data_IF_328659453626
#
_entry.id   IF_328659453626
#
_cell.length_a   1.000
_cell.length_b   1.000
_cell.length_c   1.000
_cell.angle_alpha   90.00
_cell.angle_beta   90.00
_cell.angle_gamma   90.00
#
_symmetry.space_group_name_H-M   'P 1'
#
loop_
_entity.id
_entity.type
_entity.pdbx_description
1 polymer ?
#
# COMPACT_ATOMS: atom_id res chain seq x y z
N UNK A 1 -1.29 6.62 16.93
CA UNK A 1 -2.60 6.82 15.32
C UNK A 1 -1.58 7.44 14.36
N UNK A 2 -1.33 7.09 13.58
CA UNK A 2 -0.37 7.29 12.28
C UNK A 2 -1.51 7.94 11.10
N UNK A 3 -1.05 9.42 11.11
CA UNK A 3 -1.70 10.14 10.82
C UNK A 3 -1.94 10.41 8.97
N UNK A 4 -0.86 9.52 8.82
CA UNK A 4 -0.22 9.79 7.32
C UNK A 4 -0.39 8.24 6.81
N UNK A 5 -1.36 8.07 6.00
CA UNK A 5 -1.58 6.83 5.30
C UNK A 5 -0.30 6.57 3.68
N UNK A 6 0.26 5.44 3.94
CA UNK A 6 1.40 5.54 3.12
C UNK A 6 0.51 4.30 1.80
N UNK A 7 0.21 5.45 0.57
CA UNK A 7 -0.31 4.50 -0.63
C UNK A 7 0.66 4.85 -1.71
N UNK A 8 1.14 3.71 -2.65
CA UNK A 8 2.04 3.77 -3.28
C UNK A 8 1.48 4.20 -5.10
N UNK A 9 0.02 4.40 -4.64
CA UNK A 9 -0.34 5.65 -5.97
C UNK A 9 -1.82 5.53 -5.63
N UNK A 10 -2.41 6.97 -5.38
CA UNK A 10 -3.90 7.48 -4.70
C UNK A 10 -4.09 8.34 -6.32
N UNK A 11 -5.14 8.43 -7.00
CA UNK A 11 -5.44 9.23 -8.03
C UNK A 11 -6.57 9.73 -7.56
N UNK A 12 -6.61 10.51 -6.38
CA UNK A 12 -7.39 11.62 -5.75
C UNK A 12 -8.74 11.89 -5.27
N UNK A 13 -9.26 12.45 -4.80
CA UNK A 13 -10.86 12.58 -4.34
C UNK A 13 -11.63 12.93 -5.45
N UNK A 14 -11.42 13.26 -6.87
CA UNK A 14 -12.10 12.95 -7.80
C UNK A 14 -12.64 11.39 -8.27
N UNK A 15 -11.70 10.76 -8.56
CA UNK A 15 -11.60 9.42 -8.79
C UNK A 15 -10.80 8.73 -7.87
N UNK A 16 -11.21 8.31 -6.15
CA UNK A 16 -10.20 7.33 -5.89
C UNK A 16 -10.46 6.46 -5.89
N UNK A 17 -8.88 5.78 -6.85
CA UNK A 17 -8.20 4.52 -7.03
C UNK A 17 -7.87 4.17 -6.22
N UNK A 18 -7.93 3.30 -5.22
CA UNK A 18 -7.16 2.37 -4.32
C UNK A 18 -6.04 1.46 -4.95
N UNK A 19 -4.90 1.59 -4.51
CA UNK A 19 -3.81 0.74 -5.24
C UNK A 19 -4.47 -0.90 -4.22
N UNK A 20 -4.21 -1.67 -6.00
CA UNK A 20 -4.38 -3.13 -5.41
C UNK A 20 -3.11 -3.82 -4.40
N UNK A 21 -1.86 -3.45 -4.61
CA UNK A 21 -1.06 -3.95 -3.80
C UNK A 21 -1.04 -3.13 -2.11
N UNK A 22 -1.95 -2.44 -2.19
CA UNK A 22 -2.20 -1.58 -1.25
C UNK A 22 -3.43 -2.55 0.16
N UNK A 23 -4.12 -2.95 -0.77
CA UNK A 23 -5.60 -3.71 -0.25
C UNK A 23 -5.08 -4.74 0.06
N UNK A 24 -4.35 -5.29 -0.89
CA UNK A 24 -4.25 -7.17 -0.91
C UNK A 24 -3.04 -7.01 0.37
N UNK A 25 -1.88 -5.90 0.71
CA UNK A 25 -0.65 -6.13 1.46
C UNK A 25 -0.58 -4.76 2.35
N UNK A 26 -1.26 -4.22 3.32
CA UNK A 26 -1.08 -3.64 4.50
C UNK A 26 -2.40 -2.28 4.83
N UNK A 27 -3.57 -3.16 3.95
CA UNK A 27 -4.44 -1.98 4.24
C UNK A 27 -5.32 -2.56 5.57
N UNK A 28 -5.07 -3.26 5.70
CA UNK A 28 -5.69 -4.04 7.51
C UNK A 28 -5.35 -3.09 8.24
N UNK A 29 -4.80 -2.53 8.30
CA UNK A 29 -4.38 -1.33 9.91
C UNK A 29 -4.84 0.43 9.48
N UNK A 30 -5.38 0.80 8.13
CA UNK A 30 -5.80 1.57 7.31
C UNK A 30 -7.21 1.63 8.25
N UNK A 31 -7.28 3.03 8.82
CA UNK A 31 -8.85 3.51 9.23
C UNK A 31 -9.88 3.36 7.94
N UNK A 32 -9.65 4.04 7.30
CA UNK A 32 -10.05 4.11 5.74
C UNK A 32 -11.07 3.01 4.74
N UNK A 33 -10.27 2.22 5.06
CA UNK A 33 -10.42 1.07 4.51
C UNK A 33 -11.36 0.24 5.72
N UNK A 34 -10.96 -0.01 7.03
CA UNK A 34 -11.75 -0.19 7.24
C UNK A 34 -13.02 -0.02 7.46
N UNK A 35 -13.21 1.36 7.10
CA UNK A 35 -14.67 2.18 7.49
C UNK A 35 -15.50 1.51 6.42
N UNK A 36 -14.69 1.64 5.11
CA UNK A 36 -15.29 1.07 4.17
C UNK A 36 -15.96 -0.39 4.07
N UNK A 37 -15.30 -1.19 4.93
CA UNK A 37 -16.03 -2.71 4.93
C UNK A 37 -16.78 -2.62 5.63
N UNK A 38 -17.03 -2.05 6.93
CA UNK A 38 -18.32 -1.73 7.65
C UNK A 38 -19.17 -1.21 6.91
N UNK A 39 -19.34 -0.40 6.22
CA UNK A 39 -20.06 0.15 5.23
C UNK A 39 -20.52 -0.68 4.52
N UNK A 40 -19.84 -1.78 3.98
CA UNK A 40 -20.62 -2.69 2.76
C UNK A 40 -19.76 -3.14 1.69
N UNK A 41 -18.55 -2.15 1.76
CA UNK A 41 -17.43 -2.20 0.49
C UNK A 41 -16.58 -3.44 0.61
N UNK A 42 -17.01 -4.08 -0.42
CA UNK A 42 -16.02 -6.11 -1.14
C UNK A 42 -15.01 -4.98 -1.89
N UNK A 43 -13.79 -5.61 -1.69
CA UNK A 43 -12.79 -5.55 -2.58
C UNK A 43 -11.58 -6.44 -3.17
N UNK A 44 -13.04 -8.19 -2.53
CA UNK A 44 -12.63 -9.04 -3.34
C UNK A 44 -12.15 -9.57 -4.62
N UNK A 45 -12.89 -8.77 -5.53
CA UNK A 45 -12.19 -8.57 -6.79
C UNK A 45 -10.69 -8.16 -7.29
N UNK A 46 -10.03 -7.40 -6.13
CA UNK A 46 -8.87 -6.88 -6.42
C UNK A 46 -7.55 -8.03 -6.73
N UNK A 47 -7.13 -8.05 -7.98
CA UNK A 47 -5.89 -9.01 -8.39
C UNK A 47 -4.55 -8.18 -8.58
N UNK A 48 -3.47 -8.70 -7.88
CA UNK A 48 -1.97 -8.15 -8.54
C UNK A 48 -1.49 -7.95 -10.06
N UNK A 49 -2.29 -8.51 -10.45
CA UNK A 49 -2.08 -8.47 -12.12
C UNK A 49 -1.05 -9.34 -12.71
N UNK A 50 -0.55 -9.73 -11.98
CA UNK A 50 0.40 -11.13 -12.44
C UNK A 50 1.41 -10.39 -11.56
N UNK A 51 1.59 -8.58 -11.18
CA UNK A 51 2.57 -8.22 -10.78
C UNK A 51 2.81 -9.07 -9.00
N UNK A 52 4.85 -8.66 -9.24
CA UNK A 52 4.93 -9.27 -7.57
C UNK A 52 4.33 -8.03 -6.64
N UNK A 53 3.77 -8.65 -5.47
CA UNK A 53 3.73 -7.78 -4.45
C UNK A 53 4.70 -8.08 -3.37
N UNK A 54 4.93 -7.04 -2.44
CA UNK A 54 6.01 -6.59 -2.02
C UNK A 54 5.33 -6.67 -0.60
N UNK A 55 6.25 -6.87 0.60
CA UNK A 55 6.00 -7.04 1.85
C UNK A 55 5.73 -5.64 2.64
N UNK A 56 6.53 -4.92 2.09
CA UNK A 56 6.96 -3.47 2.39
C UNK A 56 7.72 -2.70 1.22
N UNK A 57 7.79 -1.08 1.76
CA UNK A 57 8.38 0.08 0.47
C UNK A 57 9.75 -0.82 0.68
N UNK A 58 10.21 -0.95 1.82
CA UNK A 58 11.80 -1.39 1.68
C UNK A 58 12.54 -2.77 0.74
N UNK A 59 11.62 -3.62 0.66
CA UNK A 59 11.73 -4.78 -0.16
C UNK A 59 11.78 -4.65 -1.63
N UNK A 60 10.22 -3.62 -1.74
CA UNK A 60 10.09 -3.55 -3.24
C UNK A 60 10.97 -2.06 -3.36
N UNK A 61 11.84 -1.57 -2.80
CA UNK A 61 12.84 -0.34 -3.53
C UNK A 61 14.04 -1.51 -4.00
N UNK A 62 14.32 -2.17 -2.98
CA UNK A 62 15.63 -3.24 -2.90
C UNK A 62 15.43 -3.52 -4.15
N UNK A 63 14.06 -4.46 -4.84
CA UNK A 63 14.32 -5.46 -5.44
C UNK A 63 14.15 -4.49 -6.41
N UNK A 64 13.64 -3.56 -6.81
CA UNK A 64 14.00 -2.31 -8.27
C UNK A 64 15.52 -1.95 -8.02
N UNK A 65 16.64 -2.18 -7.33
CA UNK A 65 17.75 -1.73 -7.23
C UNK A 65 18.20 -0.56 -6.62
N UNK A 66 17.37 -0.09 -5.82
CA UNK A 66 17.82 0.64 -4.64
C UNK A 66 18.65 0.09 -3.50
N UNK A 67 20.25 0.57 -3.58
CA UNK A 67 20.85 -0.46 -2.63
C UNK A 67 19.94 -0.42 -1.11
N UNK A 68 20.29 -1.65 -0.32
CA UNK A 68 20.06 -1.64 1.03
C UNK A 68 20.40 -0.32 1.82
N UNK A 69 21.83 -0.21 2.15
CA UNK A 69 22.21 0.95 2.60
C UNK A 69 21.70 2.19 2.35
N UNK A 70 21.11 2.37 1.03
CA UNK A 70 20.71 3.81 0.60
C UNK A 70 20.44 4.81 1.73
N UNK A 71 20.65 5.84 2.41
CA UNK A 71 19.95 6.76 3.28
C UNK A 71 18.69 7.06 3.00
N UNK A 72 17.85 6.69 1.81
CA UNK A 72 16.60 7.13 1.43
C UNK A 72 15.81 5.98 2.34
N UNK A 73 16.26 4.74 1.95
CA UNK A 73 15.49 3.41 2.89
C UNK A 73 15.52 3.88 4.95
N UNK A 74 16.84 4.82 5.33
CA UNK A 74 16.06 4.93 6.78
C UNK A 74 15.48 5.00 7.37
N UNK A 75 14.28 5.84 6.68
CA UNK A 75 12.88 5.82 7.35
C UNK A 75 11.91 4.34 7.51
N UNK A 76 12.07 4.08 5.88
CA UNK A 76 11.04 2.56 5.77
C UNK A 76 10.94 1.95 7.31
N UNK A 77 9.62 1.84 7.38
CA UNK A 77 9.50 0.74 8.46
C UNK A 77 9.62 -0.68 8.18
N UNK A 78 9.61 -1.81 8.22
CA UNK A 78 9.52 -3.34 7.92
C UNK A 78 8.50 -3.83 8.70
#
# INVERSE_FOLDING_TARGET
MATETFACHESGVRKPALCAGFLLHGADHNLSVRIKWIQGDRFDDVEDGGHQLYENYRAMAIANGVSPDDPVLAQCRD
#
